data_IF_814138111887
#
_entry.id   IF_814138111887
#
_cell.length_a   1.000
_cell.length_b   1.000
_cell.length_c   1.000
_cell.angle_alpha   90.00
_cell.angle_beta   90.00
_cell.angle_gamma   90.00
#
_symmetry.space_group_name_H-M   'P 1'
#
loop_
_entity.id
_entity.type
_entity.pdbx_description
1 polymer ?
#
# COMPACT_ATOMS: atom_id res chain seq x y z
N UNK A 1 -29.96 1.09 -10.97
CA UNK A 1 -28.16 0.56 -11.56
C UNK A 1 -27.70 -0.98 -10.73
N UNK A 2 -27.59 -1.89 -10.98
CA UNK A 2 -27.26 -2.64 -10.27
C UNK A 2 -25.74 -2.55 -9.77
N UNK A 3 -25.80 -2.66 -8.24
CA UNK A 3 -24.46 -2.47 -7.70
C UNK A 3 -23.73 -3.19 -7.61
N UNK A 4 -22.12 -3.09 -7.61
CA UNK A 4 -21.17 -4.27 -7.62
C UNK A 4 -21.40 -5.15 -6.10
N UNK A 5 -21.23 -6.18 -6.17
CA UNK A 5 -20.68 -7.35 -5.34
C UNK A 5 -20.01 -6.52 -4.22
N UNK A 6 -20.06 -6.21 -2.50
CA UNK A 6 -19.81 -5.90 -1.61
C UNK A 6 -19.89 -4.71 -1.32
N UNK A 7 -21.16 -3.95 -2.35
CA UNK A 7 -21.43 -2.80 -1.97
C UNK A 7 -22.96 -2.24 -1.72
N UNK A 8 -23.42 -1.82 -0.31
CA UNK A 8 -24.98 -1.52 -0.12
C UNK A 8 -25.63 -0.65 -0.63
N UNK A 9 -26.50 -0.56 -0.45
CA UNK A 9 -27.52 0.69 -1.06
C UNK A 9 -27.69 1.67 0.14
N UNK A 10 -27.19 1.14 1.24
CA UNK A 10 -26.94 2.75 2.42
C UNK A 10 -25.34 3.39 2.09
N UNK A 11 -24.52 2.87 1.53
CA UNK A 11 -23.33 3.65 0.57
C UNK A 11 -23.55 4.78 0.03
N UNK A 12 -24.44 5.02 -0.41
CA UNK A 12 -24.69 6.20 -0.98
C UNK A 12 -25.16 7.28 -0.52
N UNK A 13 -26.41 6.57 0.26
CA UNK A 13 -26.75 8.20 1.57
C UNK A 13 -25.39 8.79 2.46
N UNK A 14 -24.56 7.28 3.11
CA UNK A 14 -23.74 7.39 3.58
C UNK A 14 -22.45 8.55 2.61
N UNK A 15 -22.08 8.57 1.86
CA UNK A 15 -21.52 9.29 0.73
C UNK A 15 -21.78 10.82 0.56
N UNK A 16 -23.38 10.96 0.20
CA UNK A 16 -23.58 12.39 0.34
C UNK A 16 -23.70 12.92 1.33
N UNK A 17 -23.47 12.11 3.00
CA UNK A 17 -23.88 13.00 4.51
C UNK A 17 -22.71 13.20 4.52
N UNK A 18 -21.75 12.38 4.50
CA UNK A 18 -20.01 12.38 4.94
C UNK A 18 -19.06 12.87 4.34
N UNK A 19 -18.89 12.92 2.77
CA UNK A 19 -17.93 13.49 2.02
C UNK A 19 -18.57 14.79 1.28
N UNK A 20 -17.64 15.79 1.86
CA UNK A 20 -18.24 16.93 1.50
C UNK A 20 -18.33 17.51 -0.56
N UNK A 21 -19.31 17.73 -0.83
CA UNK A 21 -19.66 17.92 -2.06
C UNK A 21 -20.16 16.79 -2.93
N UNK A 22 -20.37 15.32 -2.45
CA UNK A 22 -20.32 14.16 -2.91
C UNK A 22 -22.17 14.27 -3.21
N UNK A 23 -22.44 13.96 -4.46
CA UNK A 23 -23.95 14.20 -5.15
C UNK A 23 -24.79 12.98 -5.42
N UNK A 24 -25.42 12.08 -5.41
CA UNK A 24 -25.92 11.17 -5.92
C UNK A 24 -26.34 11.67 -7.17
N UNK A 25 -26.74 10.56 -8.12
CA UNK A 25 -26.52 9.29 -7.91
C UNK A 25 -25.14 8.48 -8.26
N UNK A 26 -24.68 7.51 -7.47
CA UNK A 26 -23.21 7.42 -7.89
C UNK A 26 -22.78 6.35 -8.84
N UNK A 27 -21.63 6.02 -9.51
CA UNK A 27 -21.61 4.94 -10.09
C UNK A 27 -20.18 4.38 -10.15
N UNK A 28 -20.38 2.70 -9.43
CA UNK A 28 -19.20 2.14 -8.86
C UNK A 28 -18.59 1.28 -9.95
N UNK A 29 -17.35 1.24 -9.98
CA UNK A 29 -16.41 0.67 -10.66
C UNK A 29 -15.38 -0.18 -10.16
N UNK A 30 -15.26 -1.40 -9.87
CA UNK A 30 -14.18 -2.41 -9.36
C UNK A 30 -13.23 -2.14 -9.65
N UNK A 31 -11.70 -1.59 -9.16
CA UNK A 31 -10.81 -1.44 -9.31
C UNK A 31 -9.87 -2.88 -9.46
N UNK A 32 -9.54 -3.50 -10.43
CA UNK A 32 -8.45 -4.78 -10.34
C UNK A 32 -7.45 -4.88 -10.37
N UNK A 33 -6.62 -5.66 -9.22
CA UNK A 33 -5.73 -5.87 -8.98
C UNK A 33 -4.89 -5.97 -7.58
N UNK A 34 -6.09 -5.96 -6.65
CA UNK A 34 -5.63 -6.27 -5.30
C UNK A 34 -6.41 -7.19 -4.62
N UNK A 35 -5.46 -7.79 -4.30
CA UNK A 35 -5.57 -9.57 -3.57
C UNK A 35 -6.70 -9.19 -2.38
N UNK A 36 -6.20 -8.48 -1.50
CA UNK A 36 -6.22 -8.26 -0.42
C UNK A 36 -7.63 -7.67 -0.18
N UNK A 37 -8.02 -6.23 -0.55
CA UNK A 37 -8.98 -5.55 -0.09
C UNK A 37 -9.39 -5.51 -1.35
N UNK A 38 -11.41 -4.97 -1.35
CA UNK A 38 -11.96 -4.53 -2.52
C UNK A 38 -12.19 -2.77 -2.42
N UNK A 39 -11.62 -2.52 -3.82
CA UNK A 39 -11.32 -1.36 -3.72
C UNK A 39 -12.29 -0.68 -5.03
N UNK A 40 -13.08 -0.30 -4.96
CA UNK A 40 -14.09 0.59 -6.25
C UNK A 40 -13.66 2.09 -6.34
N UNK A 41 -13.68 2.59 -7.80
CA UNK A 41 -13.78 3.77 -7.98
C UNK A 41 -15.26 4.09 -8.40
N UNK A 42 -15.47 5.17 -7.47
CA UNK A 42 -16.82 5.87 -7.52
C UNK A 42 -16.84 7.08 -8.00
N UNK A 43 -17.52 7.46 -8.96
CA UNK A 43 -17.99 8.61 -10.02
C UNK A 43 -19.69 8.79 -9.19
N UNK A 44 -19.66 10.42 -8.92
CA UNK A 44 -20.57 11.23 -8.49
C UNK A 44 -21.37 11.96 -9.66
N UNK A 45 -22.42 12.19 -9.38
CA UNK A 45 -23.72 13.05 -10.65
C UNK A 45 -22.80 14.41 -11.13
N UNK A 46 -21.61 14.94 -10.02
CA UNK A 46 -21.56 15.94 -10.13
C UNK A 46 -20.27 16.08 -11.20
N UNK A 47 -19.21 15.02 -11.41
CA UNK A 47 -18.22 14.68 -12.03
C UNK A 47 -16.98 14.47 -11.46
N UNK A 48 -16.96 14.49 -9.55
CA UNK A 48 -16.17 14.09 -8.81
C UNK A 48 -15.36 12.77 -9.11
N UNK A 49 -14.45 12.04 -9.19
CA UNK A 49 -14.25 10.73 -8.08
C UNK A 49 -13.32 10.68 -7.16
N UNK A 50 -13.99 9.40 -6.48
CA UNK A 50 -13.29 8.79 -5.33
C UNK A 50 -13.25 7.69 -5.38
N UNK A 51 -12.26 7.07 -4.50
CA UNK A 51 -11.69 5.76 -3.61
C UNK A 51 -12.41 5.34 -2.86
N UNK A 52 -13.27 4.41 -2.72
CA UNK A 52 -13.98 3.21 -1.50
C UNK A 52 -13.00 2.10 -1.57
N UNK A 53 -12.53 1.83 -0.43
CA UNK A 53 -12.02 0.76 -0.13
C UNK A 53 -12.37 -0.06 0.95
N UNK A 54 -12.53 -1.22 1.26
CA UNK A 54 -13.58 -2.02 2.48
C UNK A 54 -12.26 -3.59 1.69
N UNK A 55 -12.61 -4.03 3.38
CA UNK A 55 -11.86 -5.80 3.55
C UNK A 55 -12.75 -6.74 2.10
N UNK A 56 -12.04 -7.36 2.04
CA UNK A 56 -12.90 -8.80 1.20
C UNK A 56 -14.39 -9.21 1.50
N UNK A 57 -14.75 -9.84 1.18
CA UNK A 57 -16.01 -10.72 0.96
C UNK A 57 -15.49 -12.24 2.20
N UNK A 58 -16.23 -12.43 3.25
CA UNK A 58 -16.35 -13.74 3.66
C UNK A 58 -15.50 -13.67 5.02
N UNK A 59 -14.54 -14.92 5.57
CA UNK A 59 -14.07 -14.62 6.50
C UNK A 59 -12.90 -13.60 6.54
N UNK A 60 -13.03 -12.76 7.79
CA UNK A 60 -11.82 -11.85 7.60
C UNK A 60 -10.78 -12.75 9.20
N UNK A 61 -9.59 -12.31 9.05
CA UNK A 61 -9.00 -12.03 9.91
C UNK A 61 -9.14 -10.81 10.42
N UNK A 62 -9.19 -10.35 11.82
CA UNK A 62 -9.30 -9.20 12.08
C UNK A 62 -8.59 -8.14 12.24
N UNK A 63 -7.41 -9.14 12.06
CA UNK A 63 -6.01 -8.30 12.09
C UNK A 63 -5.48 -7.57 10.93
N UNK A 64 -5.74 -8.31 9.80
CA UNK A 64 -5.68 -8.22 8.63
C UNK A 64 -5.93 -6.94 7.71
N UNK A 65 -7.01 -6.73 7.75
CA UNK A 65 -7.77 -5.30 6.50
C UNK A 65 -8.68 -4.77 7.90
N UNK A 66 -7.79 -3.95 8.60
CA UNK A 66 -7.97 -2.73 9.47
C UNK A 66 -8.20 -1.35 8.40
N UNK A 67 -9.50 -1.20 8.06
CA UNK A 67 -9.53 -0.21 7.33
C UNK A 67 -9.18 1.44 8.00
N UNK A 68 -9.89 1.13 9.32
CA UNK A 68 -9.17 2.51 10.48
C UNK A 68 -7.85 3.00 10.41
N UNK A 69 -6.96 1.75 10.59
CA UNK A 69 -5.38 1.92 10.65
C UNK A 69 -5.10 2.39 9.13
N UNK A 70 -5.47 1.88 8.38
CA UNK A 70 -5.65 2.66 6.51
C UNK A 70 -5.32 3.93 6.85
N UNK A 71 -6.73 4.00 7.27
CA UNK A 71 -7.08 5.17 6.93
C UNK A 71 -6.00 6.68 7.60
N UNK A 72 -6.16 6.07 9.21
CA UNK A 72 -5.19 6.68 10.20
C UNK A 72 -3.70 6.95 9.08
N UNK A 73 -3.46 6.01 9.11
CA UNK A 73 -2.00 6.62 8.35
C UNK A 73 -2.07 7.22 7.27
N UNK A 74 -2.91 7.02 5.81
CA UNK A 74 -3.35 8.23 5.41
C UNK A 74 -3.44 9.71 5.70
N UNK A 75 -4.44 9.79 6.67
CA UNK A 75 -4.56 10.80 7.00
C UNK A 75 -3.88 11.64 7.83
N UNK A 76 -3.09 10.86 8.46
CA UNK A 76 -1.59 11.01 9.13
C UNK A 76 -0.37 11.87 8.09
N UNK A 77 -0.34 11.35 6.76
CA UNK A 77 0.77 11.73 6.04
C UNK A 77 -0.13 13.00 5.10
N UNK A 78 -0.83 13.46 5.16
CA UNK A 78 -2.01 14.23 4.52
C UNK A 78 -0.71 15.27 4.59
N UNK A 79 -0.27 15.79 5.74
CA UNK A 79 0.96 17.07 6.02
C UNK A 79 2.02 16.80 5.73
N UNK A 80 2.32 15.90 4.70
CA UNK A 80 3.70 15.65 4.95
C UNK A 80 4.30 16.10 3.38
N UNK A 81 5.72 15.22 3.22
CA UNK A 81 6.04 15.25 1.59
C UNK A 81 5.85 14.02 0.97
N UNK A 82 5.07 13.14 1.68
CA UNK A 82 4.63 11.51 1.07
C UNK A 82 3.64 11.50 0.17
N UNK A 83 3.33 11.71 -0.87
CA UNK A 83 2.11 11.63 -1.81
C UNK A 83 1.22 10.10 -1.66
N UNK A 84 0.37 11.17 -1.30
CA UNK A 84 -0.76 10.29 -0.80
C UNK A 84 -2.36 10.77 -1.35
N UNK A 85 -2.92 9.76 -1.70
CA UNK A 85 -4.13 9.85 -1.89
C UNK A 85 -5.21 11.03 -0.75
N UNK A 86 -5.59 12.26 -0.60
CA UNK A 86 -6.18 12.36 0.59
C UNK A 86 -7.57 12.11 1.05
N UNK A 87 -7.22 11.39 2.16
CA UNK A 87 -8.56 10.53 2.50
C UNK A 87 -9.82 11.64 3.08
N UNK A 88 -10.82 11.17 2.72
CA UNK A 88 -12.20 12.09 3.18
C UNK A 88 -13.05 11.39 4.26
N UNK A 89 -13.11 10.35 4.18
CA UNK A 89 -13.98 9.92 5.29
C UNK A 89 -13.66 8.23 5.51
N UNK A 90 -14.37 7.96 6.97
CA UNK A 90 -14.25 6.10 7.71
C UNK A 90 -15.77 6.23 8.03
N UNK A 91 -15.93 4.84 7.41
CA UNK A 91 -17.35 4.70 7.70
C UNK A 91 -16.64 2.99 9.03
N UNK A 92 -17.43 3.27 10.10
CA UNK A 92 -17.07 2.40 10.89
C UNK A 92 -18.07 1.92 11.56
N UNK A 93 -19.04 1.97 11.26
CA UNK A 93 -20.57 1.55 11.35
C UNK A 93 -20.70 0.29 10.29
N UNK A 94 -20.66 -0.77 10.75
CA UNK A 94 -20.68 -2.04 9.92
C UNK A 94 -22.43 -2.29 9.25
N UNK A 95 -23.16 -1.74 9.97
CA UNK A 95 -24.79 -1.66 9.16
C UNK A 95 -24.96 -0.94 8.04
N UNK A 96 -23.92 -0.01 7.85
CA UNK A 96 -24.37 0.51 6.09
C UNK A 96 -23.69 -0.24 5.05
N UNK A 97 -22.54 -1.09 5.76
CA UNK A 97 -21.91 -1.77 4.46
C UNK A 97 -21.44 -3.26 4.55
N UNK A 98 -21.78 -3.87 5.54
CA UNK A 98 -21.44 -5.27 6.35
C UNK A 98 -19.85 -5.39 6.66
N UNK A 99 -19.49 -4.26 6.40
CA UNK A 99 -17.79 -4.43 6.96
C UNK A 99 -17.57 -2.64 6.98
N UNK A 100 -16.30 -1.99 8.00
CA UNK A 100 -15.99 -0.53 7.65
C UNK A 100 -15.08 -0.44 6.35
N UNK A 101 -15.70 0.93 5.86
CA UNK A 101 -14.60 1.45 5.10
C UNK A 101 -14.39 2.59 4.91
N UNK A 102 -13.26 2.99 4.22
CA UNK A 102 -12.94 4.11 3.78
C UNK A 102 -13.04 4.49 2.46
N UNK A 103 -12.90 6.04 2.12
CA UNK A 103 -13.07 6.95 1.21
C UNK A 103 -12.19 7.87 0.94
N UNK A 104 -11.22 7.75 -0.15
CA UNK A 104 -10.36 8.41 -0.56
C UNK A 104 -10.70 9.01 -2.09
N UNK A 105 -9.79 10.39 -2.01
CA UNK A 105 -9.96 11.13 -3.26
C UNK A 105 -9.11 10.29 -4.54
N UNK A 106 -9.75 10.18 -5.83
CA UNK A 106 -9.37 9.12 -6.77
C UNK A 106 -8.23 10.24 -7.58
N UNK A 107 -6.83 9.93 -7.48
CA UNK A 107 -5.42 10.06 -8.30
C UNK A 107 -5.51 9.61 -9.49
N UNK A 108 -5.67 10.74 -10.92
CA UNK A 108 -5.37 10.13 -12.10
C UNK A 108 -3.87 9.97 -11.80
N UNK A 109 -3.66 8.83 -12.30
CA UNK A 109 -2.41 8.61 -12.95
C UNK A 109 -2.08 7.17 -12.94
N UNK A 110 -0.95 6.46 -13.12
CA UNK A 110 -0.63 4.76 -13.76
C UNK A 110 0.18 4.25 -12.73
N UNK A 111 -0.37 3.09 -12.69
CA UNK A 111 0.14 1.80 -11.39
C UNK A 111 1.00 1.24 -13.00
N UNK A 112 2.56 1.40 -12.91
CA UNK A 112 3.22 0.66 -14.14
C UNK A 112 4.20 -0.67 -13.55
N UNK A 113 3.05 -1.53 -14.04
CA UNK A 113 3.11 -3.42 -13.69
C UNK A 113 4.06 -4.20 -14.59
N UNK A 114 4.05 -3.39 -16.08
CA UNK A 114 5.64 -4.12 -16.77
C UNK A 114 6.29 -3.12 -17.57
N UNK A 115 6.89 -3.47 -18.24
CA UNK A 115 8.70 -3.13 -18.59
C UNK A 115 7.72 -2.42 -20.21
N UNK A 116 7.07 -2.81 -20.85
CA UNK A 116 6.41 -2.61 -22.32
C UNK A 116 5.52 -1.01 -22.03
N UNK A 117 4.67 -1.40 -20.97
CA UNK A 117 3.94 -0.03 -20.51
C UNK A 117 4.87 0.64 -20.15
N UNK A 118 5.87 0.76 -19.17
CA UNK A 118 6.52 1.36 -18.84
C UNK A 118 7.40 2.57 -20.09
N UNK A 119 7.91 1.65 -20.57
CA UNK A 119 8.20 2.56 -22.01
C UNK A 119 7.99 3.17 -23.29
N UNK A 120 6.31 2.51 -23.12
CA UNK A 120 5.15 3.04 -23.85
C UNK A 120 4.77 4.52 -23.37
N UNK A 121 4.41 4.56 -22.04
CA UNK A 121 3.70 5.60 -21.29
C UNK A 121 5.27 6.41 -20.89
N UNK A 122 6.08 5.92 -20.54
CA UNK A 122 6.44 7.13 -20.00
C UNK A 122 8.30 7.35 -21.08
N UNK A 123 8.62 6.78 -22.07
CA UNK A 123 9.76 6.78 -22.28
C UNK A 123 10.78 6.81 -21.36
N UNK A 124 12.09 6.86 -22.28
CA UNK A 124 13.49 6.49 -21.30
C UNK A 124 13.35 7.98 -20.17
N UNK A 125 13.21 8.84 -20.47
CA UNK A 125 13.47 10.21 -19.69
C UNK A 125 12.54 9.87 -18.48
N UNK A 126 11.10 9.47 -18.78
CA UNK A 126 10.11 9.43 -17.93
C UNK A 126 10.49 8.04 -17.06
N UNK A 127 11.19 6.91 -17.17
CA UNK A 127 11.58 5.80 -16.99
C UNK A 127 12.39 6.16 -15.55
N UNK A 128 13.71 7.05 -16.38
CA UNK A 128 14.82 7.49 -15.19
C UNK A 128 13.98 8.29 -14.00
N UNK A 129 13.29 9.43 -14.33
CA UNK A 129 12.08 10.24 -13.21
C UNK A 129 11.66 9.66 -12.62
N UNK A 130 10.97 8.18 -13.16
CA UNK A 130 10.06 7.25 -12.28
C UNK A 130 10.95 6.49 -10.93
N UNK A 131 12.47 6.20 -11.37
CA UNK A 131 13.40 5.43 -10.59
C UNK A 131 13.88 6.46 -9.45
N UNK A 132 14.26 7.66 -10.12
CA UNK A 132 14.40 8.78 -9.08
C UNK A 132 13.92 8.96 -8.43
N UNK A 133 12.45 9.21 -8.43
CA UNK A 133 11.21 9.61 -7.67
C UNK A 133 10.36 8.13 -6.35
N UNK A 134 10.79 7.53 -7.13
CA UNK A 134 10.59 6.28 -6.12
C UNK A 134 11.43 6.09 -4.95
N UNK A 135 13.03 6.86 -5.33
CA UNK A 135 13.59 6.99 -3.96
C UNK A 135 13.43 8.05 -3.11
N UNK A 136 13.25 8.86 -3.43
CA UNK A 136 13.04 10.35 -3.01
C UNK A 136 11.42 10.01 -2.52
N UNK A 137 10.50 9.48 -2.71
CA UNK A 137 9.30 9.05 -2.00
C UNK A 137 10.01 8.23 -0.80
N UNK A 138 10.45 7.03 -0.90
CA UNK A 138 10.90 6.39 -0.05
C UNK A 138 11.57 6.90 1.01
N UNK A 139 12.66 8.37 0.46
CA UNK A 139 13.19 8.95 1.83
C UNK A 139 12.30 9.52 2.33
N UNK A 140 11.15 10.02 1.37
CA UNK A 140 10.33 11.35 2.50
C UNK A 140 9.56 10.20 3.28
N UNK A 141 9.35 9.09 2.81
CA UNK A 141 8.41 8.08 3.98
C UNK A 141 9.58 8.23 5.38
N UNK A 142 10.61 7.73 5.07
CA UNK A 142 11.72 7.39 6.40
C UNK A 142 11.62 8.96 7.18
N UNK A 143 11.53 9.94 6.55
CA UNK A 143 11.60 11.24 7.00
C UNK A 143 10.43 12.11 7.79
N UNK A 144 9.23 11.04 7.72
CA UNK A 144 8.15 11.39 8.52
C UNK A 144 8.04 11.57 9.75
N UNK A 145 8.25 12.73 10.57
CA UNK A 145 7.96 13.01 11.78
C UNK A 145 6.63 12.50 12.21
N UNK A 146 6.70 10.84 12.61
CA UNK A 146 5.45 9.97 13.12
C UNK A 146 4.64 10.69 14.79
N UNK A 147 5.70 11.35 15.20
CA UNK A 147 4.59 12.04 16.40
C UNK A 147 4.12 13.36 15.80
N UNK A 148 4.46 14.25 15.30
CA UNK A 148 4.06 15.01 14.63
C UNK A 148 2.35 14.34 13.45
N UNK A 149 2.73 13.37 13.11
CA UNK A 149 1.33 12.85 12.15
C UNK A 149 0.48 11.65 12.78
N UNK A 150 0.70 11.56 14.03
CA UNK A 150 -0.21 10.91 15.07
C UNK A 150 -0.19 9.99 14.57
N UNK A 151 1.27 9.11 13.94
CA UNK A 151 1.65 7.90 13.99
C UNK A 151 2.64 7.03 14.85
N UNK A 152 2.96 7.34 16.23
CA UNK A 152 3.69 6.93 16.71
C UNK A 152 3.74 5.72 17.64
N UNK A 153 2.47 5.48 17.56
CA UNK A 153 1.57 4.50 18.27
C UNK A 153 1.60 3.32 16.77
N UNK A 154 2.19 3.28 16.10
CA UNK A 154 1.63 2.46 14.91
C UNK A 154 2.55 0.59 15.07
N UNK A 155 3.46 0.59 16.21
CA UNK A 155 4.37 -0.40 15.89
C UNK A 155 5.36 -0.05 17.24
N UNK A 156 5.96 -1.52 17.39
CA UNK A 156 7.25 -1.38 18.38
C UNK A 156 8.33 -0.87 17.68
N UNK A 157 8.72 0.30 18.35
CA UNK A 157 10.01 0.71 17.72
C UNK A 157 11.14 -0.12 17.45
N UNK A 158 11.57 -0.59 18.41
CA UNK A 158 13.10 -1.63 19.13
C UNK A 158 12.59 -2.89 18.08
N UNK A 159 13.95 -3.51 18.10
CA UNK A 159 14.12 -4.57 17.37
C UNK A 159 13.15 -5.07 16.22
N UNK A 160 13.23 -4.24 15.32
CA UNK A 160 11.87 -4.64 14.14
C UNK A 160 12.27 -5.50 13.29
N UNK A 161 13.63 -5.62 12.54
CA UNK A 161 14.17 -6.81 11.52
C UNK A 161 14.11 -8.43 12.09
N UNK A 162 15.26 -8.66 13.81
CA UNK A 162 14.36 -9.70 14.23
C UNK A 162 13.04 -10.14 14.74
N UNK A 163 12.33 -9.55 14.72
CA UNK A 163 10.93 -9.46 14.89
C UNK A 163 9.98 -9.80 13.28
N UNK A 164 10.55 -9.17 12.17
CA UNK A 164 10.00 -9.69 10.90
C UNK A 164 10.58 -10.84 10.46
N UNK A 165 11.92 -11.41 10.62
CA UNK A 165 12.80 -12.59 10.43
C UNK A 165 12.08 -13.99 11.37
N UNK A 166 11.71 -13.51 12.36
CA UNK A 166 10.73 -14.54 13.41
C UNK A 166 9.82 -14.84 12.84
N UNK A 167 8.72 -13.87 12.67
CA UNK A 167 7.78 -13.95 12.09
C UNK A 167 7.38 -14.88 10.54
N UNK A 168 8.33 -14.33 9.82
CA UNK A 168 8.33 -14.75 8.72
C UNK A 168 8.54 -16.46 8.73
N UNK A 169 9.77 -16.67 9.51
CA UNK A 169 10.34 -18.27 9.44
C UNK A 169 8.94 -18.85 10.30
N UNK A 170 7.72 -18.57 11.04
CA UNK A 170 6.87 -18.94 11.51
C UNK A 170 6.13 -19.22 10.81
N UNK A 171 5.82 -18.22 9.51
CA UNK A 171 4.94 -18.29 8.61
C UNK A 171 4.93 -19.79 8.11
N UNK A 172 6.12 -19.31 7.52
CA UNK A 172 7.04 -20.35 6.64
C UNK A 172 6.68 -22.12 6.96
N UNK A 173 7.20 -22.35 8.26
CA UNK A 173 7.02 -23.57 9.24
C UNK A 173 5.54 -24.14 9.21
N UNK A 174 5.00 -22.92 9.09
CA UNK A 174 3.15 -23.34 9.29
C UNK A 174 2.55 -23.41 8.10
N UNK A 175 3.26 -23.24 7.18
CA UNK A 175 2.33 -22.97 5.94
C UNK A 175 3.07 -24.43 5.22
N UNK A 176 4.30 -24.56 5.30
CA UNK A 176 5.16 -25.58 4.55
C UNK A 176 4.81 -27.03 4.25
N UNK A 177 4.64 -27.60 3.22
CA UNK A 177 4.31 -28.70 3.21
C UNK A 177 5.12 -30.01 2.64
N UNK A 178 6.91 -29.40 2.76
CA UNK A 178 7.37 -29.95 2.50
C UNK A 178 8.76 -29.72 3.35
N UNK A 179 9.79 -30.34 3.71
CA UNK A 179 11.28 -29.90 4.26
C UNK A 179 11.71 -28.68 3.45
N UNK A 180 12.34 -27.22 3.90
CA UNK A 180 12.70 -26.75 3.74
C UNK A 180 14.38 -26.02 4.08
N UNK A 181 15.10 -26.98 4.32
CA UNK A 181 16.57 -27.09 4.32
C UNK A 181 17.43 -25.45 4.87
N UNK A 182 17.25 -24.88 3.75
CA UNK A 182 17.78 -23.76 2.95
C UNK A 182 17.10 -22.54 3.66
N UNK A 183 15.72 -22.92 3.79
CA UNK A 183 15.17 -21.81 4.98
C UNK A 183 15.78 -21.85 6.05
N UNK A 184 16.20 -22.48 6.73
CA UNK A 184 16.24 -22.72 8.31
C UNK A 184 17.55 -22.03 8.14
N UNK A 185 18.86 -22.65 7.20
CA UNK A 185 19.77 -21.90 6.88
C UNK A 185 20.25 -20.46 6.59
N UNK A 186 19.26 -19.64 5.83
CA UNK A 186 19.12 -18.66 5.51
C UNK A 186 18.87 -17.81 6.80
N UNK A 187 17.86 -18.39 7.78
CA UNK A 187 17.12 -17.61 8.83
C UNK A 187 18.13 -17.33 9.90
N UNK A 188 18.79 -18.73 10.24
CA UNK A 188 19.72 -18.69 11.40
C UNK A 188 21.20 -17.46 10.87
N UNK A 189 21.55 -17.90 9.26
CA UNK A 189 22.49 -17.08 8.98
C UNK A 189 22.06 -15.12 9.07
N UNK A 190 20.90 -14.93 8.67
CA UNK A 190 20.63 -13.58 8.92
C UNK A 190 20.43 -13.45 10.32
N UNK A 191 19.60 -13.79 11.48
CA UNK A 191 20.21 -13.80 12.42
C UNK A 191 21.15 -13.51 13.40
N UNK A 192 22.02 -14.12 12.92
CA UNK A 192 23.60 -13.68 13.32
C UNK A 192 24.16 -12.78 12.98
N UNK A 193 23.74 -11.95 11.89
CA UNK A 193 23.99 -10.88 11.33
C UNK A 193 23.24 -9.84 11.29
N UNK A 194 22.10 -9.18 12.32
CA UNK A 194 21.02 -8.24 12.05
C UNK A 194 22.22 -7.06 12.81
N UNK A 195 22.19 -5.87 12.01
CA UNK A 195 23.10 -5.28 12.23
C UNK A 195 21.95 -3.84 13.69
N UNK A 196 23.03 -3.55 14.14
CA UNK A 196 22.22 -2.79 15.14
C UNK A 196 21.05 -1.91 14.44
N UNK A 197 19.90 -1.33 14.71
CA UNK A 197 18.75 -0.33 14.28
C UNK A 197 19.26 1.01 14.62
N UNK A 198 18.94 1.26 13.56
CA UNK A 198 18.72 2.75 14.14
C UNK A 198 17.52 3.60 14.65
N UNK A 199 17.47 5.04 14.94
CA UNK A 199 15.53 5.10 15.08
C UNK A 199 14.72 4.46 14.07
N UNK A 200 13.66 4.31 14.78
CA UNK A 200 12.28 4.12 14.37
C UNK A 200 11.74 4.98 13.28
N UNK A 201 11.51 4.44 11.91
CA UNK A 201 11.13 5.68 10.85
C UNK A 201 9.63 4.57 10.95
N UNK A 202 8.72 5.71 9.93
CA UNK A 202 7.65 5.38 9.18
C UNK A 202 8.26 4.15 7.97
N UNK A 203 7.84 2.61 8.02
CA UNK A 203 8.28 2.06 6.60
C UNK A 203 6.81 1.53 6.24
N UNK A 204 6.93 1.31 5.15
CA UNK A 204 5.84 1.10 4.20
C UNK A 204 5.17 -0.40 4.44
N UNK A 205 6.68 -1.50 4.32
CA UNK A 205 6.17 -3.24 4.61
C UNK A 205 6.31 -3.60 3.12
N UNK A 206 5.95 -3.05 1.65
CA UNK A 206 6.09 -3.50 0.93
C UNK A 206 6.03 -2.26 -0.28
N UNK A 207 7.00 -1.55 -0.06
CA UNK A 207 7.34 -0.41 -1.24
C UNK A 207 8.04 -0.96 -2.26
N UNK A 208 7.46 -0.99 -3.12
CA UNK A 208 7.73 -1.09 -4.54
C UNK A 208 6.91 -0.36 -5.42
N UNK A 209 7.66 0.14 -6.97
CA UNK A 209 6.96 0.55 -7.94
C UNK A 209 5.38 0.12 -8.58
N UNK A 210 5.24 -0.71 -8.12
CA UNK A 210 3.82 -1.24 -8.51
C UNK A 210 2.58 -0.74 -7.26
N UNK A 211 3.04 -0.71 -6.06
CA UNK A 211 2.62 0.18 -5.42
C UNK A 211 2.61 1.76 -5.23
N UNK A 212 3.18 2.14 -6.02
CA UNK A 212 2.93 3.52 -6.56
C UNK A 212 2.63 4.13 -7.44
N UNK A 213 2.09 5.01 -7.81
CA UNK A 213 1.25 5.71 -9.11
C UNK A 213 2.50 6.92 -9.48
N UNK A 214 2.23 7.08 -10.94
CA UNK A 214 2.87 7.92 -11.16
C UNK A 214 2.27 8.36 -12.33
N UNK A 215 2.70 9.68 -12.75
CA UNK A 215 2.07 10.62 -13.33
C UNK A 215 3.44 10.41 -15.13
N UNK A 216 2.45 11.35 -16.22
CA UNK A 216 2.91 10.48 -17.78
C UNK A 216 4.43 11.38 -17.34
N UNK A 217 5.32 12.06 -16.73
CA UNK A 217 6.62 12.35 -16.38
C UNK A 217 7.58 12.04 -15.57
N UNK A 218 6.40 10.79 -15.09
CA UNK A 218 7.26 9.52 -14.19
C UNK A 218 7.18 9.84 -12.53
N UNK A 219 6.67 11.04 -12.22
CA UNK A 219 7.33 11.44 -11.07
C UNK A 219 5.88 10.77 -9.93
N UNK A 220 6.26 10.44 -8.78
CA UNK A 220 5.22 9.66 -7.77
C UNK A 220 4.57 10.49 -7.21
N UNK A 221 2.80 10.10 -7.36
CA UNK A 221 1.69 11.11 -7.18
C UNK A 221 0.92 10.68 -6.16
N UNK A 222 0.85 9.15 -5.90
CA UNK A 222 0.21 8.90 -4.64
C UNK A 222 1.22 7.08 -4.22
N UNK A 223 1.42 7.04 -3.31
CA UNK A 223 1.30 5.41 -2.47
C UNK A 223 0.51 5.05 -2.18
N UNK A 224 0.57 3.43 -2.83
CA UNK A 224 -0.77 2.67 -2.32
C UNK A 224 -0.47 1.93 -1.54
N UNK A 225 -1.64 0.81 -0.79
CA UNK A 225 -1.16 -0.44 -0.19
C UNK A 225 -0.61 -0.10 1.11
N UNK A 226 -0.88 0.65 1.86
CA UNK A 226 -0.15 1.13 3.67
C UNK A 226 -1.29 0.09 4.18
N UNK A 227 -1.90 -1.02 4.12
CA UNK A 227 -1.82 -1.86 5.04
C UNK A 227 -1.14 -2.55 5.48
N UNK A 228 0.57 -2.91 5.76
CA UNK A 228 0.93 -3.52 6.53
C UNK A 228 2.51 -2.51 6.94
N UNK A 229 2.05 -1.05 6.79
CA UNK A 229 2.58 -0.02 6.86
C UNK A 229 2.71 0.31 8.68
N UNK A 230 4.33 0.73 9.72
CA UNK A 230 4.30 0.24 11.18
C UNK A 230 5.63 1.18 10.46
N UNK A 231 5.77 1.02 12.32
CA UNK A 231 7.20 1.48 12.74
C UNK A 231 8.07 0.93 12.78
N UNK A 232 9.43 1.04 12.12
CA UNK A 232 10.41 -0.02 12.31
C UNK A 232 12.03 0.57 11.59
N UNK A 233 12.34 -0.29 11.14
CA UNK A 233 14.03 -0.14 10.38
C UNK A 233 13.76 0.38 9.38
N UNK A 234 14.02 1.72 8.78
CA UNK A 234 14.34 1.91 7.33
C UNK A 234 15.14 0.95 6.16
N UNK A 235 15.89 0.53 6.64
CA UNK A 235 16.70 -0.88 5.99
C UNK A 235 15.91 -1.93 5.63
N UNK A 236 14.55 -1.55 5.79
CA UNK A 236 13.55 -3.11 5.52
C UNK A 236 12.80 -2.81 4.26
N UNK A 237 11.86 -1.25 4.01
CA UNK A 237 12.14 -1.06 2.51
C UNK A 237 12.74 -0.65 1.17
N UNK A 238 14.34 -0.42 2.02
CA UNK A 238 15.10 -0.46 1.25
C UNK A 238 15.57 -1.87 0.51
N UNK A 239 16.08 -2.65 1.21
CA UNK A 239 16.28 -4.44 1.13
C UNK A 239 14.51 -4.76 0.20
N UNK A 240 13.89 -4.36 0.26
CA UNK A 240 12.52 -5.17 -0.58
C UNK A 240 12.52 -4.28 -1.84
N UNK A 241 12.93 -3.35 -2.00
CA UNK A 241 12.70 -2.28 -3.10
C UNK A 241 13.94 -3.09 -3.86
N UNK A 242 15.13 -3.35 -3.45
CA UNK A 242 16.33 -3.84 -3.96
C UNK A 242 16.24 -5.50 -4.46
N UNK A 243 14.82 -6.15 -4.09
CA UNK A 243 14.59 -7.52 -4.12
C UNK A 243 13.97 -7.61 -5.98
N UNK A 244 13.16 -6.04 -5.48
CA UNK A 244 12.19 -6.17 -6.86
C UNK A 244 13.21 -5.44 -8.17
N UNK A 245 14.33 -4.71 -7.51
CA UNK A 245 15.04 -3.69 -8.74
C UNK A 245 16.16 -4.41 -9.46
N UNK A 246 15.93 -5.01 -10.75
CA UNK A 246 16.32 -5.99 -11.26
C UNK A 246 17.16 -5.15 -12.58
N UNK A 247 18.76 -5.24 -12.52
CA UNK A 247 19.53 -4.72 -12.89
C UNK A 247 19.33 -4.95 -15.03
N UNK A 248 19.78 -4.97 -16.09
CA UNK A 248 19.97 -5.52 -17.17
C UNK A 248 20.81 -6.54 -17.31
N UNK A 249 21.12 -6.93 -16.64
CA UNK A 249 22.38 -7.96 -16.63
C UNK A 249 21.78 -9.59 -15.92
N UNK A 250 20.75 -9.07 -14.59
CA UNK A 250 20.54 -9.98 -13.78
C UNK A 250 19.40 -11.25 -14.53
N UNK A 251 19.76 -12.47 -14.26
CA UNK A 251 19.02 -13.39 -15.00
C UNK A 251 17.37 -13.11 -14.24
N UNK A 252 16.72 -13.39 -15.26
CA UNK A 252 15.07 -13.03 -14.86
C UNK A 252 14.46 -14.08 -13.77
N UNK A 253 14.45 -13.92 -12.52
CA UNK A 253 14.26 -14.44 -11.94
C UNK A 253 12.78 -15.09 -12.29
N UNK A 254 11.86 -16.00 -11.96
CA UNK A 254 11.19 -15.93 -11.81
C UNK A 254 9.96 -14.81 -10.73
N UNK A 255 10.38 -14.07 -9.80
CA UNK A 255 10.01 -13.07 -9.26
C UNK A 255 9.68 -12.02 -10.33
N UNK A 256 10.75 -11.80 -11.56
CA UNK A 256 10.43 -10.76 -11.99
C UNK A 256 9.58 -10.08 -12.85
N UNK A 257 8.71 -10.72 -12.73
CA UNK A 257 7.38 -9.94 -13.55
C UNK A 257 7.19 -8.47 -12.80
N UNK A 258 7.83 -8.32 -12.03
CA UNK A 258 8.03 -7.00 -11.28
C UNK A 258 8.47 -5.88 -12.61
N UNK A 259 8.11 -5.18 -12.82
CA UNK A 259 8.39 -3.75 -13.93
C UNK A 259 9.96 -2.78 -13.33
N UNK A 260 10.78 -3.24 -14.09
CA UNK A 260 12.36 -2.86 -13.56
C UNK A 260 12.99 -2.85 -14.61
#
# INVERSE_FOLDING_TARGET
VTLPHGISDKVENWLTTNIPGATAPFTYTQIAGGHSNLTFKVDDAAGHSYVLRRPPLGHRLASAHDMSREHRIIAGLANSNVPVAPALGLCTDESVNDAPFYVMSFVDGYVVREKAIAETLLGPDGCRRASESIVDTMAAIHAVDVKAAGLDELGRHDGYIGRQLKRWHGNILEQRTRELPLVDQVYEGLLARIPEQGPATLVHGDYRLDNCMVDAKGNVIAVLDWEICTLGDPMADLGLLMVYWTGPNDEASAWANSVN
#
